data_IF_745201355469
#
_entry.id   IF_745201355469
#
_cell.length_a   1.000
_cell.length_b   1.000
_cell.length_c   1.000
_cell.angle_alpha   90.00
_cell.angle_beta   90.00
_cell.angle_gamma   90.00
#
_symmetry.space_group_name_H-M   'P 1'
#
loop_
_entity.id
_entity.type
_entity.pdbx_description
1 polymer ?
#
# COMPACT_ATOMS: atom_id res chain seq x y z
N UNK A 1 -3.73 -28.99 18.91
CA UNK A 1 -4.98 -28.86 18.43
C UNK A 1 -4.63 -27.52 17.40
N UNK A 2 -3.96 -28.09 16.22
CA UNK A 2 -3.49 -26.76 15.19
C UNK A 2 -4.77 -26.59 14.38
N UNK A 3 -5.47 -24.92 14.95
CA UNK A 3 -5.80 -24.35 13.76
C UNK A 3 -5.09 -24.43 12.33
N UNK A 4 -5.44 -25.20 12.12
CA UNK A 4 -5.55 -24.18 10.04
C UNK A 4 -5.87 -23.54 10.28
N UNK A 5 -5.45 -22.20 10.16
CA UNK A 5 -5.67 -20.78 9.38
C UNK A 5 -6.85 -21.22 8.42
N UNK A 6 -7.59 -20.84 8.67
CA UNK A 6 -8.59 -21.29 7.02
C UNK A 6 -7.72 -20.14 6.32
N UNK A 7 -7.54 -20.41 5.12
CA UNK A 7 -6.91 -19.37 4.34
C UNK A 7 -7.92 -18.57 3.72
N UNK A 8 -8.64 -17.09 4.32
CA UNK A 8 -9.86 -16.66 4.13
C UNK A 8 -9.12 -15.89 2.53
N UNK A 9 -9.92 -16.10 1.61
CA UNK A 9 -9.62 -15.89 0.48
C UNK A 9 -11.13 -14.81 -0.46
N UNK A 10 -12.18 -14.78 0.23
CA UNK A 10 -13.04 -14.11 0.11
C UNK A 10 -12.97 -12.89 1.03
N UNK A 11 -13.36 -11.62 0.11
CA UNK A 11 -14.10 -10.42 0.82
C UNK A 11 -15.10 -9.68 0.97
N UNK A 12 -15.34 -10.11 1.96
CA UNK A 12 -17.38 -9.96 2.57
C UNK A 12 -17.61 -8.03 2.04
N UNK A 13 -16.56 -7.32 2.44
CA UNK A 13 -16.93 -6.18 2.48
C UNK A 13 -16.70 -5.40 1.20
N UNK A 14 -17.32 -4.55 0.34
CA UNK A 14 -17.17 -3.42 -0.81
C UNK A 14 -15.49 -2.67 -0.64
N UNK A 15 -14.94 -2.85 -1.14
CA UNK A 15 -13.37 -2.77 -1.22
C UNK A 15 -13.02 -1.56 -2.61
N UNK A 16 -12.64 -0.65 -1.72
CA UNK A 16 -11.95 -0.07 -3.00
C UNK A 16 -10.55 0.63 -2.92
N UNK A 17 -9.96 -0.11 -3.41
CA UNK A 17 -8.62 0.44 -3.87
C UNK A 17 -7.69 1.64 -4.45
N UNK A 18 -7.24 2.32 -2.88
CA UNK A 18 -6.65 3.35 -3.37
C UNK A 18 -4.74 3.36 -3.98
N UNK A 19 -4.52 3.75 -4.54
CA UNK A 19 -3.41 4.13 -5.50
C UNK A 19 -3.05 5.60 -6.08
N UNK A 20 -1.66 5.53 -6.12
CA UNK A 20 -1.11 6.74 -7.03
C UNK A 20 -0.02 6.75 -7.12
N UNK A 21 1.32 7.24 -7.66
CA UNK A 21 2.75 7.57 -7.64
C UNK A 21 3.44 7.77 -6.34
N UNK A 22 4.88 7.94 -6.08
CA UNK A 22 5.27 8.97 -5.27
C UNK A 22 4.84 10.02 -5.29
N UNK A 23 4.82 10.81 -3.92
CA UNK A 23 4.43 11.98 -3.71
C UNK A 23 2.92 12.59 -4.26
N UNK A 24 1.98 11.74 -4.85
CA UNK A 24 1.18 12.29 -5.74
C UNK A 24 -0.01 12.18 -4.53
N UNK A 25 -0.01 12.07 -3.07
CA UNK A 25 -0.79 12.37 -2.06
C UNK A 25 -2.21 11.72 -1.68
N UNK A 26 -1.53 10.37 -1.71
CA UNK A 26 -2.69 8.72 -0.98
C UNK A 26 -2.96 9.15 0.29
N UNK A 27 -2.03 9.71 1.26
CA UNK A 27 -2.05 9.78 2.65
C UNK A 27 -3.10 11.15 3.24
N UNK A 28 -2.77 12.02 1.87
CA UNK A 28 -4.26 13.23 2.03
C UNK A 28 -5.33 12.56 2.01
N UNK A 29 -5.66 11.89 0.99
CA UNK A 29 -6.82 11.26 0.20
C UNK A 29 -7.42 10.42 1.38
N UNK A 30 -6.40 8.99 2.06
CA UNK A 30 -7.13 8.40 2.90
C UNK A 30 -7.66 8.69 4.13
N UNK A 31 -6.36 9.72 4.73
CA UNK A 31 -7.07 10.49 5.79
C UNK A 31 -8.61 11.21 5.69
N UNK A 32 -8.65 12.09 4.40
CA UNK A 32 -9.95 12.78 4.42
C UNK A 32 -11.04 11.80 3.95
N UNK A 33 -10.69 10.44 3.50
CA UNK A 33 -11.85 9.24 3.60
C UNK A 33 -12.35 8.66 5.34
N UNK A 34 -10.96 8.56 5.84
CA UNK A 34 -11.13 8.04 7.71
C UNK A 34 -12.26 9.06 8.04
N UNK A 35 -11.74 10.44 7.68
CA UNK A 35 -12.35 11.41 8.31
C UNK A 35 -14.00 11.45 8.10
N UNK A 36 -14.04 11.07 7.27
CA UNK A 36 -15.72 10.15 7.01
C UNK A 36 -15.82 8.90 7.42
N UNK A 37 -15.28 8.65 8.42
CA UNK A 37 -15.99 7.11 9.22
C UNK A 37 -15.86 5.99 8.21
N UNK A 38 -14.95 6.30 6.97
CA UNK A 38 -14.20 5.05 6.41
C UNK A 38 -12.68 4.47 6.77
N UNK A 39 -13.15 2.94 7.26
CA UNK A 39 -11.53 2.02 7.33
C UNK A 39 -10.83 2.37 6.56
N UNK A 40 -9.69 2.34 6.59
CA UNK A 40 -8.10 1.95 5.76
C UNK A 40 -7.64 1.27 6.12
N UNK A 41 -7.08 0.49 5.34
CA UNK A 41 -6.60 -0.89 5.42
C UNK A 41 -5.35 -0.18 4.49
N UNK A 42 -3.97 0.06 5.05
CA UNK A 42 -2.67 0.52 4.86
C UNK A 42 -1.75 -0.92 4.18
N UNK A 43 -1.19 -1.06 3.15
CA UNK A 43 -0.50 -2.08 2.81
C UNK A 43 0.88 -1.97 2.96
N UNK A 44 1.47 -0.31 2.98
CA UNK A 44 2.74 -0.72 3.46
C UNK A 44 2.90 -0.54 4.95
N UNK A 45 1.59 0.04 5.64
CA UNK A 45 1.56 -0.68 7.57
C UNK A 45 2.03 -1.93 8.20
N UNK A 46 1.02 -2.76 6.90
CA UNK A 46 0.77 -4.02 7.19
C UNK A 46 2.13 -4.81 6.44
N UNK A 47 2.72 -4.22 5.76
CA UNK A 47 4.26 -4.86 5.34
C UNK A 47 5.00 -4.55 6.41
N UNK A 48 5.29 -3.56 7.49
CA UNK A 48 5.64 -3.67 8.63
C UNK A 48 5.83 -4.55 9.96
N UNK A 49 4.36 -4.75 10.03
CA UNK A 49 3.52 -5.44 11.06
C UNK A 49 3.94 -6.96 11.32
N UNK A 50 4.08 -7.26 9.47
CA UNK A 50 4.46 -8.68 9.18
C UNK A 50 5.81 -9.03 9.54
N UNK A 51 6.36 -8.02 9.98
CA UNK A 51 7.91 -8.78 10.11
C UNK A 51 8.60 -7.49 11.79
N UNK A 52 7.22 -7.34 12.31
CA UNK A 52 7.25 -6.65 13.89
C UNK A 52 8.14 -8.13 15.14
N UNK A 53 8.31 -7.30 15.96
CA UNK A 53 8.76 -8.75 17.00
C UNK A 53 7.76 -9.78 17.57
N UNK A 54 8.22 -11.12 17.45
CA UNK A 54 7.51 -12.40 17.53
C UNK A 54 6.17 -12.55 16.00
N UNK A 55 6.67 -11.84 15.36
CA UNK A 55 5.75 -12.36 13.88
C UNK A 55 6.62 -13.31 13.02
N UNK A 56 5.75 -14.16 12.67
CA UNK A 56 6.20 -15.51 11.69
C UNK A 56 6.93 -14.96 10.51
N UNK A 57 7.12 -13.91 9.74
CA UNK A 57 7.78 -12.62 9.08
C UNK A 57 9.07 -12.88 9.28
N UNK A 58 9.72 -12.13 10.89
CA UNK A 58 10.46 -12.12 11.85
C UNK A 58 11.61 -12.94 11.70
N UNK A 59 10.50 -14.02 12.36
CA UNK A 59 11.43 -15.58 12.87
C UNK A 59 12.37 -16.21 11.47
N UNK A 60 11.42 -16.22 10.46
CA UNK A 60 11.85 -16.60 9.28
C UNK A 60 12.92 -15.64 8.60
N UNK A 61 12.53 -14.75 8.41
CA UNK A 61 13.69 -13.73 8.19
C UNK A 61 15.33 -14.19 8.72
N UNK A 62 14.97 -14.08 10.14
CA UNK A 62 16.33 -14.48 10.90
C UNK A 62 17.14 -15.63 10.61
N UNK A 63 16.03 -16.83 10.72
CA UNK A 63 16.69 -18.04 10.10
C UNK A 63 16.95 -18.10 9.00
N UNK A 64 17.14 -17.19 8.03
CA UNK A 64 17.96 -17.22 6.41
C UNK A 64 18.94 -16.42 6.94
N UNK A 65 18.79 -15.21 7.57
CA UNK A 65 19.90 -14.40 7.14
C UNK A 65 20.60 -14.12 8.59
N UNK A 66 20.14 -14.79 9.63
CA UNK A 66 21.07 -15.20 10.47
C UNK A 66 20.30 -13.39 11.67
N UNK A 67 21.05 -13.10 12.96
CA UNK A 67 20.27 -12.36 13.88
C UNK A 67 21.24 -10.80 14.04
N UNK A 68 22.50 -10.83 12.84
CA UNK A 68 23.35 -9.63 12.09
C UNK A 68 21.90 -8.96 11.96
N UNK A 69 20.57 -9.71 10.98
CA UNK A 69 19.41 -8.48 10.50
C UNK A 69 18.26 -7.73 11.97
N UNK A 70 18.98 -7.68 12.82
CA UNK A 70 18.11 -7.23 14.44
C UNK A 70 18.92 -6.35 14.60
N UNK A 71 18.22 -5.65 15.09
CA UNK A 71 18.72 -4.39 16.19
C UNK A 71 18.71 -4.69 17.51
N UNK A 72 19.43 -3.79 18.57
CA UNK A 72 19.70 -4.80 19.82
C UNK A 72 18.30 -4.57 20.42
N UNK A 73 17.15 -3.76 20.32
CA UNK A 73 15.58 -4.28 21.05
C UNK A 73 14.90 -5.36 20.39
N UNK A 74 15.29 -5.95 19.28
CA UNK A 74 14.86 -7.12 18.45
C UNK A 74 13.94 -7.06 17.77
N UNK A 75 13.95 -5.20 16.91
CA UNK A 75 12.99 -5.08 15.74
C UNK A 75 14.03 -5.44 14.44
N UNK A 76 13.30 -5.62 13.59
CA UNK A 76 14.50 -5.81 12.12
C UNK A 76 15.22 -4.54 11.59
N UNK A 77 16.45 -4.77 11.51
CA UNK A 77 17.11 -3.68 10.84
C UNK A 77 16.78 -3.51 9.36
N UNK A 78 15.89 -2.96 9.15
CA UNK A 78 15.49 -2.60 7.50
C UNK A 78 16.54 -1.69 6.94
N UNK A 79 17.35 -0.86 7.14
CA UNK A 79 18.58 -0.24 6.27
C UNK A 79 19.51 -1.48 6.21
N UNK A 80 19.80 -2.48 7.41
CA UNK A 80 20.85 -3.42 6.78
C UNK A 80 20.09 -4.88 5.72
N UNK A 81 18.52 -5.19 6.36
CA UNK A 81 17.82 -5.72 5.38
C UNK A 81 17.90 -5.16 3.48
N UNK A 82 17.60 -4.31 3.58
CA UNK A 82 17.33 -3.07 2.31
C UNK A 82 18.86 -3.29 1.58
N UNK A 83 20.21 -3.14 2.46
CA UNK A 83 21.23 -3.15 1.54
C UNK A 83 21.21 -4.98 1.00
N UNK A 84 20.75 -5.65 2.06
CA UNK A 84 21.15 -6.97 1.62
C UNK A 84 21.01 -7.18 0.60
N UNK A 85 19.37 -7.36 0.23
CA UNK A 85 18.22 -7.33 -0.74
C UNK A 85 18.54 -7.00 -2.32
N UNK A 86 18.86 -5.67 -1.80
CA UNK A 86 19.46 -4.47 -3.02
C UNK A 86 20.92 -4.73 -4.12
N UNK A 87 21.64 -5.75 -3.35
CA UNK A 87 22.73 -6.29 -4.15
C UNK A 87 22.54 -7.32 -4.46
N UNK A 88 21.44 -8.35 -4.31
CA UNK A 88 21.34 -9.58 -4.51
C UNK A 88 19.69 -10.03 -4.92
N UNK A 89 19.26 -10.36 -5.76
CA UNK A 89 18.04 -10.43 -6.51
C UNK A 89 17.72 -12.07 -5.76
N UNK A 90 18.86 -12.73 -5.60
CA UNK A 90 17.99 -13.96 -5.05
C UNK A 90 17.57 -13.58 -3.67
N UNK A 91 18.23 -13.29 -2.84
CA UNK A 91 18.04 -12.40 -1.73
C UNK A 91 16.55 -11.51 -1.85
N UNK A 92 16.19 -10.89 -2.46
CA UNK A 92 15.21 -10.24 -3.19
C UNK A 92 13.67 -10.76 -3.32
N UNK A 93 14.62 -11.97 -3.63
CA UNK A 93 12.85 -12.94 -4.57
C UNK A 93 12.71 -13.92 -3.32
N UNK A 94 13.46 -14.27 -2.80
CA UNK A 94 13.82 -15.51 -1.40
C UNK A 94 12.14 -14.11 -0.38
N UNK A 95 12.89 -13.08 -0.15
CA UNK A 95 12.49 -12.26 0.75
C UNK A 95 10.69 -12.13 0.07
N UNK A 96 10.90 -11.25 -1.17
CA UNK A 96 9.78 -11.72 -1.68
C UNK A 96 8.44 -12.47 -1.42
N UNK A 97 8.87 -13.56 -1.70
CA UNK A 97 8.44 -14.93 -1.86
C UNK A 97 7.83 -15.28 -0.63
N UNK A 98 8.79 -14.72 0.50
CA UNK A 98 7.98 -14.97 2.15
C UNK A 98 6.99 -14.06 2.49
N UNK A 99 7.24 -12.85 2.14
CA UNK A 99 6.24 -11.60 2.52
C UNK A 99 5.09 -11.38 1.75
N UNK A 100 5.15 -11.70 0.77
CA UNK A 100 3.95 -11.88 -0.12
C UNK A 100 2.51 -12.31 0.28
N UNK A 101 2.72 -13.71 0.74
CA UNK A 101 2.01 -14.42 0.99
C UNK A 101 1.26 -13.42 2.89
N UNK A 102 2.27 -13.43 3.72
CA UNK A 102 1.69 -12.82 4.73
C UNK A 102 1.08 -11.58 4.45
N UNK A 103 1.37 -10.81 3.91
CA UNK A 103 1.04 -9.56 3.58
C UNK A 103 -0.44 -10.13 3.05
N UNK A 104 -0.56 -10.69 2.19
CA UNK A 104 -2.27 -10.68 1.51
C UNK A 104 -2.86 -11.37 2.74
N UNK A 105 -2.33 -12.36 3.04
CA UNK A 105 -3.20 -12.76 4.40
C UNK A 105 -3.97 -11.42 5.42
N UNK A 106 -2.73 -11.12 5.72
CA UNK A 106 -3.24 -9.46 6.37
C UNK A 106 -4.19 -8.83 5.72
N UNK A 107 -4.28 -8.72 4.82
CA UNK A 107 -5.03 -7.42 4.05
C UNK A 107 -6.38 -7.94 4.00
N UNK A 108 -6.52 -9.37 3.70
CA UNK A 108 -7.74 -10.05 3.79
C UNK A 108 -8.36 -10.09 5.25
N UNK A 109 -7.78 -10.27 6.32
CA UNK A 109 -8.05 -10.33 7.18
C UNK A 109 -8.42 -9.05 7.82
N UNK A 110 -8.02 -7.93 7.51
CA UNK A 110 -8.07 -6.85 8.11
C UNK A 110 -9.49 -6.27 7.24
N UNK A 111 -9.52 -6.29 5.49
CA UNK A 111 -10.81 -6.01 4.96
C UNK A 111 -11.60 -6.29 5.08
N UNK A 112 -12.17 -7.67 5.95
CA UNK A 112 -12.99 -8.88 6.53
C UNK A 112 -13.44 -8.26 7.73
N UNK A 113 -12.81 -7.54 8.69
CA UNK A 113 -12.84 -7.19 9.65
C UNK A 113 -13.07 -5.64 9.93
N UNK A 114 -13.22 -5.03 8.76
CA UNK A 114 -13.83 -3.39 8.15
C UNK A 114 -15.18 -3.19 8.57
N UNK A 115 -15.95 -2.37 9.71
CA UNK A 115 -16.86 -2.02 9.71
C UNK A 115 -17.82 -0.71 9.14
N UNK A 116 -16.57 0.11 8.55
CA UNK A 116 -17.48 1.01 7.78
C UNK A 116 -18.03 0.28 6.74
N UNK A 117 -18.97 1.51 6.16
CA UNK A 117 -20.30 0.81 4.98
C UNK A 117 -19.21 0.42 3.07
N UNK A 118 -18.13 0.60 3.63
CA UNK A 118 -17.36 0.16 2.25
C UNK A 118 -15.56 0.23 3.11
N UNK A 119 -14.30 -0.14 2.65
CA UNK A 119 -13.15 0.33 3.13
C UNK A 119 -12.23 0.37 2.17
N UNK A 120 -11.10 0.74 2.31
CA UNK A 120 -10.02 1.45 1.45
C UNK A 120 -9.43 0.21 1.40
N UNK A 121 -8.55 0.10 0.77
CA UNK A 121 -7.01 -0.25 0.53
C UNK A 121 -6.33 0.11 -0.06
N UNK A 122 -5.21 0.78 0.41
CA UNK A 122 -3.81 1.75 0.47
C UNK A 122 -3.20 1.05 -0.44
N UNK A 123 -2.70 1.35 -1.50
CA UNK A 123 -1.46 0.33 -1.90
C UNK A 123 -0.56 1.40 -2.98
N UNK A 124 0.69 1.97 -2.99
CA UNK A 124 1.18 2.57 -3.68
C UNK A 124 1.30 1.73 -5.37
N UNK A 125 1.49 0.65 -5.56
CA UNK A 125 1.74 -0.70 -6.00
C UNK A 125 0.86 -1.57 -5.78
N UNK A 126 -0.86 -0.59 -5.99
CA UNK A 126 -1.49 -2.06 -5.93
C UNK A 126 -2.32 -2.89 -7.35
N UNK A 127 -1.83 -1.89 -8.52
CA UNK A 127 -1.93 -2.88 -9.66
C UNK A 127 -0.43 -3.80 -10.24
N UNK A 128 0.39 -3.19 -9.48
CA UNK A 128 2.15 -3.95 -10.01
C UNK A 128 1.88 -5.49 -8.93
N UNK A 129 1.51 -5.13 -7.73
CA UNK A 129 1.56 -6.32 -6.71
C UNK A 129 -0.11 -7.38 -7.05
N UNK A 130 -1.00 -6.94 -8.14
CA UNK A 130 -1.99 -7.38 -7.90
C UNK A 130 -2.89 -7.25 -6.97
N UNK A 131 -3.17 -6.23 -6.06
CA UNK A 131 -4.25 -6.05 -4.83
C UNK A 131 -5.05 -5.98 -5.70
N UNK A 132 -5.61 -5.39 -7.27
CA UNK A 132 -6.41 -4.88 -7.48
C UNK A 132 -7.67 -5.78 -7.93
N UNK A 133 -7.23 -7.27 -7.88
CA UNK A 133 -7.94 -8.20 -7.70
C UNK A 133 -9.16 -8.43 -6.09
N UNK A 134 -8.59 -7.79 -5.30
CA UNK A 134 -9.08 -7.91 -3.73
C UNK A 134 -10.00 -6.46 -4.04
N UNK A 135 -10.26 -5.56 -5.06
CA UNK A 135 -10.81 -4.63 -4.90
C UNK A 135 -12.06 -4.86 -5.92
N UNK A 136 -13.15 -4.13 -5.02
CA UNK A 136 -14.62 -3.57 -6.17
C UNK A 136 -14.57 -2.71 -7.15
N UNK A 137 -13.86 -1.76 -7.09
CA UNK A 137 -13.27 -0.48 -7.91
C UNK A 137 -12.02 0.11 -6.92
N UNK A 138 -11.29 1.40 -8.27
CA UNK A 138 -10.03 1.49 -8.26
C UNK A 138 -9.74 2.75 -7.94
N UNK A 139 -9.63 4.16 -7.16
CA UNK A 139 -8.84 4.88 -7.17
C UNK A 139 -7.77 5.45 -7.75
N UNK A 140 -7.37 6.14 -8.66
CA UNK A 140 -5.84 6.30 -9.03
C UNK A 140 -5.48 8.09 -8.56
N UNK A 141 -5.17 8.38 -7.35
CA UNK A 141 -4.51 9.73 -7.30
C UNK A 141 -3.56 10.06 -7.95
N UNK A 142 -4.21 11.57 -9.11
CA UNK A 142 -3.20 11.39 -9.85
C UNK A 142 -2.59 12.88 -9.99
N UNK A 143 -1.42 12.90 -10.30
CA UNK A 143 -0.41 14.32 -10.20
C UNK A 143 0.91 14.07 -11.42
N UNK A 144 0.94 14.78 -12.36
CA UNK A 144 2.18 14.98 -13.33
C UNK A 144 3.58 14.27 -12.66
N UNK A 145 4.32 14.10 -13.36
CA UNK A 145 5.56 13.70 -12.78
C UNK A 145 6.38 14.31 -12.00
N UNK A 146 6.44 15.80 -12.75
CA UNK A 146 7.07 17.10 -12.11
C UNK A 146 6.75 16.92 -10.58
N UNK A 147 5.69 16.71 -10.40
CA UNK A 147 5.10 17.77 -9.06
C UNK A 147 5.47 16.45 -8.26
N UNK A 148 5.07 15.17 -8.75
CA UNK A 148 5.54 14.02 -8.24
C UNK A 148 6.97 14.03 -7.46
N UNK A 149 8.19 14.47 -8.38
CA UNK A 149 9.46 14.86 -8.44
C UNK A 149 9.44 16.24 -6.96
N UNK A 150 8.56 17.00 -7.86
CA UNK A 150 8.57 17.99 -6.48
C UNK A 150 7.91 18.07 -5.25
N UNK A 151 7.26 17.36 -4.87
CA UNK A 151 7.05 16.96 -3.64
C UNK A 151 7.62 15.87 -3.53
N UNK A 152 8.23 14.85 -3.58
CA UNK A 152 9.05 13.60 -2.70
C UNK A 152 10.77 14.42 -2.33
N UNK A 153 11.08 15.38 -3.20
CA UNK A 153 12.41 15.88 -2.85
C UNK A 153 11.95 16.99 -1.50
N UNK A 154 11.41 17.84 -1.66
CA UNK A 154 10.55 18.40 -0.27
C UNK A 154 10.49 18.06 0.20
N UNK A 155 9.70 16.39 1.09
CA UNK A 155 9.58 16.11 1.49
C UNK A 155 10.49 15.17 2.51
N UNK A 156 11.10 14.47 1.35
CA UNK A 156 12.17 13.11 2.25
C UNK A 156 13.80 13.89 1.86
N UNK A 157 13.93 15.10 1.21
CA UNK A 157 15.41 15.28 1.24
C UNK A 157 16.09 14.46 0.56
N UNK A 158 15.84 13.67 -0.48
CA UNK A 158 16.63 13.24 -1.35
C UNK A 158 16.68 13.33 -3.27
N UNK A 159 17.87 12.77 -3.49
CA UNK A 159 18.72 13.07 -4.87
C UNK A 159 16.81 13.37 -6.03
N UNK A 160 17.35 14.06 -7.06
CA UNK A 160 16.59 13.72 -7.81
C UNK A 160 16.51 11.97 -8.59
N UNK A 161 17.77 11.96 -8.94
CA UNK A 161 18.25 10.35 -9.50
C UNK A 161 17.53 9.45 -8.60
N UNK A 162 17.67 9.29 -7.07
CA UNK A 162 16.54 8.47 -6.03
C UNK A 162 15.21 9.01 -6.54
N UNK A 163 14.75 9.54 -6.61
CA UNK A 163 13.08 10.08 -7.11
C UNK A 163 12.48 8.81 -8.37
N UNK A 164 13.41 9.51 -9.27
CA UNK A 164 13.38 9.07 -11.03
C UNK A 164 13.30 7.23 -10.65
N UNK A 165 14.14 7.09 -9.79
CA UNK A 165 14.57 5.33 -9.86
C UNK A 165 13.05 4.91 -9.31
N UNK A 166 12.46 5.58 -7.91
CA UNK A 166 11.43 4.96 -7.44
C UNK A 166 10.22 5.16 -8.33
N UNK A 167 10.37 6.23 -9.13
CA UNK A 167 9.15 6.30 -10.50
C UNK A 167 9.32 5.48 -11.29
N UNK A 168 10.10 5.42 -11.93
CA UNK A 168 10.51 3.88 -13.06
C UNK A 168 10.73 2.68 -12.07
N UNK A 169 10.26 2.41 -11.08
CA UNK A 169 10.21 0.94 -10.18
C UNK A 169 8.55 0.94 -10.25
N UNK A 170 7.43 2.30 -10.71
CA UNK A 170 6.19 1.79 -10.77
C UNK A 170 5.37 1.73 -11.83
N UNK A 171 4.74 1.22 -11.96
CA UNK A 171 3.71 1.60 -13.51
C UNK A 171 3.65 3.07 -13.79
N UNK A 172 3.51 3.12 -15.18
CA UNK A 172 3.63 4.20 -15.34
C UNK A 172 2.30 5.14 -15.82
N UNK A 173 1.90 6.63 -15.38
CA UNK A 173 1.10 7.13 -15.31
C UNK A 173 0.11 6.76 -16.21
N UNK A 174 0.19 6.96 -17.41
CA UNK A 174 -0.84 6.61 -18.56
C UNK A 174 -1.38 5.22 -18.06
N UNK A 175 -0.18 4.12 -18.13
CA UNK A 175 -0.75 2.47 -17.44
C UNK A 175 -1.97 2.67 -16.46
N UNK A 176 -1.38 3.62 -14.91
CA UNK A 176 -2.36 3.79 -14.21
C UNK A 176 -3.51 4.25 -14.61
N UNK A 177 -4.03 5.54 -15.06
CA UNK A 177 -4.75 6.05 -15.28
C UNK A 177 -5.76 5.12 -16.72
N UNK A 178 -4.92 3.94 -17.03
CA UNK A 178 -6.25 3.40 -18.02
C UNK A 178 -6.53 2.21 -17.34
N UNK A 179 -5.93 2.17 -16.14
CA UNK A 179 -6.37 0.95 -15.39
C UNK A 179 -7.43 1.31 -14.22
N UNK A 180 -7.60 2.42 -14.07
CA UNK A 180 -8.10 3.10 -13.09
C UNK A 180 -9.16 3.38 -13.13
N UNK A 181 -10.73 2.62 -12.46
CA UNK A 181 -12.06 3.16 -12.71
C UNK A 181 -12.32 4.41 -12.57
N UNK A 182 -11.63 5.00 -11.31
CA UNK A 182 -12.01 6.63 -10.70
C UNK A 182 -10.62 7.19 -11.25
N UNK A 183 -10.38 8.23 -11.61
CA UNK A 183 -9.27 9.55 -10.77
C UNK A 183 -9.54 10.15 -10.65
N UNK A 184 -8.57 10.56 -9.48
CA UNK A 184 -8.95 12.54 -8.50
C UNK A 184 -7.35 12.89 -9.06
N UNK A 185 -7.73 14.21 -9.11
CA UNK A 185 -6.59 15.06 -9.71
C UNK A 185 -6.43 15.82 -8.27
N UNK A 186 -4.99 15.28 -7.50
CA UNK A 186 -4.43 16.16 -6.97
C UNK A 186 -3.19 17.14 -6.64
N UNK A 187 -3.18 17.99 -8.34
CA UNK A 187 -2.39 18.73 -8.51
C UNK A 187 -3.11 20.38 -8.16
N UNK A 188 -4.25 20.47 -7.55
CA UNK A 188 -4.98 21.72 -6.77
C UNK A 188 -5.34 21.43 -5.29
N UNK A 189 -5.53 22.08 -5.06
CA UNK A 189 -5.53 22.97 -3.88
C UNK A 189 -6.85 21.43 -3.16
N UNK A 190 -6.54 21.50 -2.08
CA UNK A 190 -6.69 20.16 -0.55
C UNK A 190 -8.20 20.39 -0.89
N UNK A 191 -8.60 21.85 -0.61
CA UNK A 191 -10.45 22.16 -0.70
C UNK A 191 -11.33 21.92 -2.19
N UNK A 192 -10.97 21.81 -3.28
CA UNK A 192 -10.76 21.30 -4.46
C UNK A 192 -10.87 19.94 -4.48
N UNK A 193 -9.81 19.09 -4.37
CA UNK A 193 -10.07 17.61 -3.89
C UNK A 193 -10.79 17.14 -3.08
N UNK A 194 -11.28 17.71 -1.64
CA UNK A 194 -11.94 17.36 -1.24
C UNK A 194 -13.38 17.61 -1.17
N UNK A 195 -13.71 18.25 -2.29
CA UNK A 195 -15.30 18.21 -2.97
C UNK A 195 -15.10 17.62 -4.28
N UNK A 196 -14.12 16.76 -4.63
CA UNK A 196 -14.76 16.11 -5.56
C UNK A 196 -14.45 14.48 -5.15
N UNK A 197 -13.52 14.43 -4.04
CA UNK A 197 -13.64 13.18 -3.13
C UNK A 197 -14.68 12.87 -2.44
N UNK A 198 -15.92 14.05 -1.77
CA UNK A 198 -17.11 13.79 -1.36
C UNK A 198 -17.88 13.22 -2.35
N UNK A 199 -17.46 13.42 -3.63
CA UNK A 199 -18.75 12.84 -4.96
C UNK A 199 -18.62 11.67 -4.94
N UNK A 200 -17.50 11.06 -5.15
CA UNK A 200 -16.97 9.81 -5.32
C UNK A 200 -17.40 9.01 -4.49
N UNK A 201 -16.65 9.79 -2.78
CA UNK A 201 -17.39 8.86 -1.33
C UNK A 201 -19.28 8.37 -1.65
N UNK A 202 -19.98 9.76 -2.03
CA UNK A 202 -20.94 9.27 -2.32
C UNK A 202 -21.73 8.08 -3.31
N UNK A 203 -20.95 7.61 -4.53
CA UNK A 203 -21.07 7.35 -5.17
C UNK A 203 -20.41 5.67 -4.49
N UNK A 204 -19.53 5.68 -3.58
CA UNK A 204 -19.03 4.35 -3.56
C UNK A 204 -19.74 3.57 -1.85
N UNK A 205 -20.76 4.91 -1.39
CA UNK A 205 -21.58 4.12 -0.43
C UNK A 205 -22.64 3.42 -1.32
N UNK A 206 -23.54 4.30 -2.11
CA UNK A 206 -24.21 3.47 -3.09
C UNK A 206 -23.30 2.22 -4.09
N UNK A 207 -22.54 2.15 -4.16
CA UNK A 207 -22.24 0.75 -4.89
C UNK A 207 -21.84 -0.26 -3.69
N UNK A 208 -21.38 -0.05 -2.53
CA UNK A 208 -21.63 -0.50 -1.21
C UNK A 208 -22.65 -1.26 -1.08
N UNK A 209 -23.86 -0.55 -1.08
CA UNK A 209 -24.88 -0.96 -0.95
C UNK A 209 -25.67 -1.94 -1.67
N UNK A 210 -25.32 -2.43 -2.63
CA UNK A 210 -25.94 -3.46 -3.90
C UNK A 210 -25.35 -4.42 -3.69
#
# INVERSE_FOLDING_TARGET
MSEQAVKVTNINNWVLGLTGGIGCGKTAVSNMLEALGICVVDADIIARQVVEPGSEGLKAIVTHFGADILLADGNLNRSALRELVFSNNEHKNWLNTLLHPLIRQQIIIDLNNATSPYVVLVAPLLFENGLDKYCNRTLLIDVPKNVQIERTVKRDNISLEQVNSIIAAQMSREQKQQQADDILNNDRSLTLVKHDLIALHKGYLKLALK
#
